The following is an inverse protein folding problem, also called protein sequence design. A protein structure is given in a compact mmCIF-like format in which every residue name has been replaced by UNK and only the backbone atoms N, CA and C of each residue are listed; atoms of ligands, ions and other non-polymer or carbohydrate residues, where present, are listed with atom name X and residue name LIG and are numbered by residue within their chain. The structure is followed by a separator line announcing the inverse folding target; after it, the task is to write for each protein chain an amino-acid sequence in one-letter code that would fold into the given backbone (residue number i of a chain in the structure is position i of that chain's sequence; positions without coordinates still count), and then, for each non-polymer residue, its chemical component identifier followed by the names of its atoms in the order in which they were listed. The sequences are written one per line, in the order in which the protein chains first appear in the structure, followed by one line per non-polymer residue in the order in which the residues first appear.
data_IF_479685660737
#
_entry.id   IF_479685660737
#
_cell.length_a   1.000
_cell.length_b   1.000
_cell.length_c   1.000
_cell.angle_alpha   90.00
_cell.angle_beta   90.00
_cell.angle_gamma   90.00
#
_symmetry.space_group_name_H-M   'P 1'
#
loop_
_entity.id
_entity.type
_entity.pdbx_description
1 polymer ?
#
# COMPACT_ATOMS: atom_id res chain seq x y z
N UNK A 1 25.63 -10.02 12.91
CA UNK A 1 24.68 -10.55 14.22
C UNK A 1 24.57 -12.28 13.34
N UNK A 2 24.81 -13.30 14.02
CA UNK A 2 24.30 -14.26 13.44
C UNK A 2 22.67 -14.36 14.00
N UNK A 3 21.83 -14.37 13.04
CA UNK A 3 20.62 -15.03 13.23
C UNK A 3 20.33 -16.34 14.42
N UNK A 4 20.49 -16.35 15.54
CA UNK A 4 20.04 -17.30 16.15
C UNK A 4 18.17 -17.57 15.08
N UNK A 5 18.24 -19.36 14.62
CA UNK A 5 17.11 -19.97 14.26
C UNK A 5 16.41 -19.65 15.68
N UNK A 6 14.97 -19.44 15.71
CA UNK A 6 13.76 -19.34 16.51
C UNK A 6 14.05 -20.95 16.96
N UNK A 7 13.98 -21.11 18.40
CA UNK A 7 13.38 -22.59 18.93
C UNK A 7 11.93 -22.58 18.62
N UNK A 8 12.06 -24.46 18.21
CA UNK A 8 10.54 -25.14 17.90
C UNK A 8 9.39 -24.40 19.00
N UNK A 9 9.72 -24.60 20.23
CA UNK A 9 9.05 -23.95 21.24
C UNK A 9 8.32 -22.86 21.26
N UNK A 10 9.04 -21.53 20.84
CA UNK A 10 8.92 -20.18 20.22
C UNK A 10 7.89 -20.06 19.07
N UNK A 11 8.06 -21.11 18.31
CA UNK A 11 7.11 -21.32 16.69
C UNK A 11 5.66 -21.88 17.21
N UNK A 12 5.99 -22.89 18.02
CA UNK A 12 4.96 -23.85 18.68
C UNK A 12 3.96 -22.81 19.10
N UNK A 13 4.34 -21.61 19.79
CA UNK A 13 3.73 -20.62 21.04
C UNK A 13 3.14 -19.58 19.84
N UNK A 14 4.01 -19.47 19.20
CA UNK A 14 3.54 -18.48 17.84
C UNK A 14 2.62 -18.79 17.44
N UNK A 15 2.23 -19.67 16.23
CA UNK A 15 1.06 -20.77 16.27
C UNK A 15 -0.06 -21.01 16.98
N UNK A 16 0.19 -21.02 18.23
CA UNK A 16 -0.85 -21.44 18.97
C UNK A 16 -1.66 -20.19 19.11
N UNK A 17 -1.03 -18.84 19.53
CA UNK A 17 -1.39 -17.35 19.51
C UNK A 17 -1.97 -17.14 18.07
N UNK A 18 -1.15 -17.49 17.28
CA UNK A 18 -1.68 -16.97 15.83
C UNK A 18 -3.26 -17.60 15.91
N UNK A 19 -3.44 -19.09 15.73
CA UNK A 19 -4.80 -20.08 16.11
C UNK A 19 -5.89 -19.64 16.70
N UNK A 20 -5.09 -19.43 17.89
CA UNK A 20 -6.36 -18.19 18.85
C UNK A 20 -6.79 -17.66 18.69
N UNK A 21 -6.01 -16.31 18.20
CA UNK A 21 -7.08 -15.03 17.57
C UNK A 21 -7.56 -14.80 16.14
N UNK A 22 -6.73 -16.31 15.67
CA UNK A 22 -7.88 -16.82 14.23
C UNK A 22 -9.40 -16.69 14.70
N UNK A 23 -9.04 -17.90 15.35
CA UNK A 23 -11.17 -18.00 16.26
C UNK A 23 -11.53 -17.23 16.85
N UNK A 24 -10.90 -16.09 17.92
CA UNK A 24 -11.51 -15.48 18.48
C UNK A 24 -12.41 -14.03 17.21
N UNK A 25 -11.28 -13.98 16.89
CA UNK A 25 -11.20 -13.29 15.29
C UNK A 25 -13.07 -13.85 14.80
N UNK A 26 -12.79 -15.21 14.28
CA UNK A 26 -14.19 -14.99 13.66
C UNK A 26 -15.30 -15.30 14.77
N UNK A 27 -15.45 -16.18 15.57
CA UNK A 27 -16.07 -15.79 16.50
C UNK A 27 -16.33 -14.21 16.73
N UNK A 28 -15.68 -12.71 16.93
CA UNK A 28 -16.08 -11.52 17.45
C UNK A 28 -16.72 -11.77 15.67
N UNK A 29 -16.33 -11.68 14.75
CA UNK A 29 -16.97 -11.13 13.37
C UNK A 29 -18.35 -11.58 13.50
N UNK A 30 -18.27 -13.21 13.24
CA UNK A 30 -20.06 -13.61 13.71
C UNK A 30 -20.90 -13.01 14.32
N UNK A 31 -20.57 -12.52 15.45
CA UNK A 31 -20.71 -11.56 16.49
C UNK A 31 -21.32 -10.25 16.01
N UNK A 32 -20.30 -9.86 15.70
CA UNK A 32 -20.45 -8.60 15.08
C UNK A 32 -21.83 -8.04 14.16
N UNK A 33 -21.87 -9.03 13.06
CA UNK A 33 -22.25 -9.29 11.91
C UNK A 33 -24.32 -9.22 12.16
N UNK A 34 -24.60 -9.99 13.51
CA UNK A 34 -25.50 -10.18 14.27
C UNK A 34 -26.21 -8.44 14.79
N UNK A 35 -25.08 -7.69 14.77
CA UNK A 35 -25.99 -6.18 15.35
C UNK A 35 -26.20 -5.42 14.24
N UNK A 36 -27.79 -4.96 14.22
CA UNK A 36 -28.30 -3.74 13.29
C UNK A 36 -27.37 -2.59 13.89
N UNK A 37 -26.66 -2.51 13.41
CA UNK A 37 -26.03 -0.93 13.84
C UNK A 37 -26.47 0.37 13.36
N UNK A 38 -27.37 1.23 13.61
CA UNK A 38 -27.57 2.47 13.19
C UNK A 38 -26.78 3.48 12.94
N UNK A 39 -27.20 4.40 11.35
CA UNK A 39 -25.86 5.35 11.48
C UNK A 39 -25.34 6.04 12.92
N UNK A 40 -26.06 5.89 14.14
CA UNK A 40 -26.02 7.10 15.17
C UNK A 40 -25.42 6.18 16.03
N UNK A 41 -25.33 5.07 15.78
CA UNK A 41 -24.56 3.99 17.41
C UNK A 41 -22.65 3.95 16.21
N UNK A 42 -23.11 3.85 14.68
CA UNK A 42 -21.76 3.62 14.24
C UNK A 42 -21.23 4.98 14.41
N UNK A 43 -21.50 6.56 14.54
CA UNK A 43 -20.32 7.29 14.88
C UNK A 43 -20.38 7.43 16.15
N UNK A 44 -20.79 7.07 16.82
CA UNK A 44 -20.86 7.59 18.75
C UNK A 44 -19.76 6.87 19.36
N UNK A 45 -19.41 5.27 18.29
CA UNK A 45 -18.80 4.76 19.09
C UNK A 45 -16.92 4.60 18.50
N UNK A 46 -16.89 6.06 17.81
CA UNK A 46 -15.54 6.54 17.23
C UNK A 46 -15.12 7.69 18.80
N UNK A 47 -14.21 7.99 19.69
CA UNK A 47 -14.06 8.46 20.72
C UNK A 47 -13.11 9.44 20.03
N UNK A 48 -13.47 10.55 19.81
CA UNK A 48 -12.83 12.09 19.18
C UNK A 48 -12.07 12.22 20.04
N UNK A 49 -12.13 12.82 21.35
CA UNK A 49 -11.35 13.06 22.52
C UNK A 49 -10.41 12.46 22.56
N UNK A 50 -10.33 11.22 22.92
CA UNK A 50 -9.32 10.46 22.47
C UNK A 50 -8.47 9.96 21.14
N UNK A 51 -8.75 10.87 20.12
CA UNK A 51 -7.64 10.84 18.91
C UNK A 51 -7.40 11.81 19.27
N UNK A 52 -7.73 13.18 19.64
CA UNK A 52 -6.89 14.26 19.58
C UNK A 52 -5.79 14.20 20.58
N UNK A 53 -6.11 13.45 21.65
CA UNK A 53 -5.13 13.31 22.54
C UNK A 53 -3.94 12.66 22.32
N UNK A 54 -4.62 10.99 21.65
CA UNK A 54 -3.05 10.15 21.07
C UNK A 54 -2.44 11.08 20.31
N UNK A 55 -2.98 11.39 19.44
CA UNK A 55 -2.68 11.85 17.67
C UNK A 55 -1.71 13.65 17.82
N UNK A 56 -2.17 14.02 19.43
CA UNK A 56 -1.17 15.46 19.37
C UNK A 56 0.24 15.08 19.43
N UNK A 57 0.89 14.03 19.55
CA UNK A 57 2.38 13.88 19.50
C UNK A 57 2.37 12.49 18.49
N UNK A 58 1.63 12.60 17.29
CA UNK A 58 1.95 11.87 16.49
C UNK A 58 3.16 12.76 15.71
N UNK A 59 4.05 11.86 15.11
CA UNK A 59 5.15 12.58 13.98
C UNK A 59 4.46 11.33 12.71
N UNK A 60 5.06 12.03 11.59
CA UNK A 60 4.90 11.65 10.18
C UNK A 60 4.86 10.27 9.62
N UNK A 61 5.87 9.34 10.59
CA UNK A 61 5.81 8.00 10.39
C UNK A 61 4.57 7.45 10.94
N UNK A 62 4.03 7.88 12.09
CA UNK A 62 2.32 7.11 13.09
C UNK A 62 1.61 7.37 12.15
N UNK A 63 1.75 8.44 11.44
CA UNK A 63 0.61 8.99 10.51
C UNK A 63 0.38 7.77 9.94
N UNK A 64 1.63 8.14 8.53
CA UNK A 64 2.15 7.09 7.46
C UNK A 64 1.13 5.72 7.59
N UNK A 65 1.81 5.06 8.90
CA UNK A 65 1.51 3.71 8.93
C UNK A 65 -0.31 3.90 9.48
N UNK A 66 -0.58 4.53 10.49
CA UNK A 66 -2.11 4.79 10.67
C UNK A 66 -3.20 4.82 9.50
N UNK A 67 -2.72 5.64 8.70
CA UNK A 67 -3.14 5.45 7.19
C UNK A 67 -3.34 4.45 6.42
N UNK A 68 -2.12 4.08 6.58
CA UNK A 68 -2.02 2.90 5.10
C UNK A 68 -2.97 1.56 5.89
N UNK A 69 -2.85 1.26 7.20
CA UNK A 69 -3.50 0.55 7.66
C UNK A 69 -4.80 0.47 7.39
N UNK A 70 -5.56 1.82 7.51
CA UNK A 70 -7.05 1.92 7.31
C UNK A 70 -7.21 2.27 5.80
N UNK A 71 -6.51 2.31 4.81
CA UNK A 71 -6.53 2.07 3.52
C UNK A 71 -6.97 0.97 3.19
N UNK A 72 -6.01 -0.22 3.54
CA UNK A 72 -5.87 -1.65 3.42
C UNK A 72 -7.26 -2.48 4.02
N UNK A 73 -7.86 -1.60 4.85
CA UNK A 73 -9.12 -2.58 5.43
C UNK A 73 -10.02 -1.79 4.80
N UNK A 74 -10.13 -1.10 4.34
CA UNK A 74 -11.37 -0.07 3.28
C UNK A 74 -11.46 -0.74 2.19
N UNK A 75 -10.24 -1.19 1.70
CA UNK A 75 -10.02 -2.38 0.38
C UNK A 75 -10.16 -3.61 0.86
N UNK A 76 -9.98 -4.16 1.37
CA UNK A 76 -10.88 -5.14 1.79
C UNK A 76 -11.95 -5.50 2.18
N UNK A 77 -12.75 -4.60 3.15
CA UNK A 77 -14.40 -4.26 2.64
C UNK A 77 -15.06 -3.70 1.96
N UNK A 78 -14.37 -2.66 0.67
CA UNK A 78 -14.41 -2.92 -0.89
C UNK A 78 -14.40 -4.43 -1.50
N UNK A 79 -13.76 -4.54 -1.48
CA UNK A 79 -13.55 -6.07 -2.56
C UNK A 79 -14.14 -7.60 -1.72
N UNK A 80 -14.11 -7.56 -0.15
CA UNK A 80 -15.26 -8.18 -0.10
C UNK A 80 -17.04 -8.25 -0.42
N UNK A 81 -17.44 -7.09 -0.78
CA UNK A 81 -18.27 -6.80 -0.88
C UNK A 81 -18.55 -7.08 -2.52
N UNK A 82 -17.82 -7.05 -3.27
CA UNK A 82 -17.41 -7.32 -4.73
C UNK A 82 -17.83 -8.64 -4.91
N UNK A 83 -16.92 -9.39 -3.76
CA UNK A 83 -17.03 -10.60 -4.16
C UNK A 83 -18.57 -11.29 -3.49
N UNK A 84 -19.47 -10.80 -2.82
CA UNK A 84 -20.88 -10.82 -2.37
C UNK A 84 -21.62 -10.48 -3.00
N UNK A 85 -21.29 -9.73 -4.31
CA UNK A 85 -22.19 -9.39 -5.27
C UNK A 85 -21.92 -9.95 -6.75
N UNK A 86 -20.94 -11.14 -6.46
CA UNK A 86 -21.01 -11.87 -7.70
C UNK A 86 -22.03 -13.08 -7.69
N UNK A 87 -22.69 -13.14 -9.05
CA UNK A 87 -23.70 -14.05 -9.45
C UNK A 87 -23.34 -15.40 -9.76
N UNK A 88 -24.24 -17.04 -9.65
CA UNK A 88 -23.39 -17.68 -9.93
C UNK A 88 -23.82 -17.68 -11.61
N UNK A 89 -24.52 -16.97 -12.55
CA UNK A 89 -24.63 -16.69 -13.80
C UNK A 89 -23.44 -15.93 -14.08
N UNK A 90 -22.95 -15.43 -13.68
CA UNK A 90 -21.51 -14.49 -14.27
C UNK A 90 -20.19 -15.24 -13.96
N UNK A 91 -20.04 -15.87 -13.17
CA UNK A 91 -19.33 -16.96 -13.10
C UNK A 91 -19.36 -18.23 -14.30
N UNK A 92 -20.59 -18.61 -14.22
CA UNK A 92 -21.05 -19.51 -15.57
C UNK A 92 -20.66 -19.14 -17.18
N UNK A 93 -20.76 -17.64 -16.79
CA UNK A 93 -20.35 -16.63 -18.15
C UNK A 93 -18.85 -16.64 -18.44
N UNK A 94 -17.82 -17.33 -17.88
CA UNK A 94 -16.41 -17.23 -18.03
C UNK A 94 -16.45 -18.93 -18.36
N UNK A 95 -16.93 -19.38 -18.29
CA UNK A 95 -16.70 -20.72 -19.35
C UNK A 95 -17.70 -21.14 -20.46
N UNK A 96 -16.66 -21.18 -21.70
CA UNK A 96 -17.23 -21.10 -23.06
C UNK A 96 -17.54 -22.19 -23.48
N UNK A 97 -18.42 -22.97 -24.19
CA UNK A 97 -18.80 -24.55 -24.55
C UNK A 97 -17.70 -24.96 -25.15
N UNK A 98 -16.54 -24.66 -25.28
CA UNK A 98 -15.13 -25.02 -26.07
C UNK A 98 -14.50 -25.51 -25.37
N UNK A 99 -14.05 -24.88 -23.92
CA UNK A 99 -13.23 -25.37 -23.16
C UNK A 99 -14.20 -26.32 -21.78
N UNK A 100 -15.19 -26.72 -22.05
CA UNK A 100 -15.78 -27.62 -21.42
C UNK A 100 -15.44 -29.16 -22.10
N UNK A 101 -14.89 -29.15 -23.05
CA UNK A 101 -14.63 -30.15 -23.74
C UNK A 101 -12.96 -31.06 -24.23
N UNK A 102 -12.21 -30.05 -23.58
CA UNK A 102 -10.92 -30.44 -22.77
C UNK A 102 -10.59 -31.40 -21.87
N UNK A 103 -10.18 -32.44 -21.56
CA UNK A 103 -9.62 -32.75 -20.40
C UNK A 103 -8.90 -32.64 -18.81
N UNK A 104 -8.48 -30.81 -19.53
CA UNK A 104 -8.10 -30.54 -18.38
C UNK A 104 -8.99 -29.10 -18.11
N UNK A 105 -9.69 -28.77 -18.53
CA UNK A 105 -10.79 -27.71 -17.76
C UNK A 105 -11.90 -28.31 -16.67
N UNK A 106 -11.31 -27.47 -15.33
CA UNK A 106 -12.33 -27.73 -14.49
C UNK A 106 -14.22 -28.03 -14.58
N UNK A 107 -14.54 -28.57 -14.76
CA UNK A 107 -16.45 -28.24 -14.72
C UNK A 107 -16.44 -27.48 -13.89
N UNK A 108 -17.48 -26.15 -13.90
CA UNK A 108 -17.64 -25.22 -13.34
C UNK A 108 -18.48 -26.06 -11.59
N UNK A 109 -18.02 -25.98 -10.67
CA UNK A 109 -18.31 -26.38 -9.30
C UNK A 109 -20.30 -26.12 -9.09
N UNK A 110 -21.20 -26.84 -8.92
CA UNK A 110 -22.42 -26.08 -8.24
C UNK A 110 -22.70 -25.13 -7.51
N UNK A 111 -24.06 -24.39 -8.01
CA UNK A 111 -24.41 -23.20 -7.44
C UNK A 111 -24.25 -22.96 -6.23
N UNK A 112 -24.64 -24.50 -5.14
CA UNK A 112 -24.35 -24.50 -3.79
C UNK A 112 -22.95 -24.15 -3.54
N UNK A 113 -21.71 -24.76 -3.92
CA UNK A 113 -20.48 -25.07 -3.88
C UNK A 113 -19.73 -23.51 -4.42
N UNK A 114 -20.46 -22.82 -5.17
CA UNK A 114 -19.99 -21.56 -5.51
C UNK A 114 -20.43 -20.76 -4.87
N UNK A 115 -21.27 -20.30 -4.31
CA UNK A 115 -21.56 -19.58 -2.91
C UNK A 115 -21.16 -19.82 -1.16
N UNK A 116 -21.32 -21.03 -1.40
CA UNK A 116 -20.02 -21.19 -0.24
C UNK A 116 -18.84 -21.06 -0.42
N UNK A 117 -17.96 -21.23 -1.35
CA UNK A 117 -16.92 -20.35 -1.82
C UNK A 117 -16.77 -19.31 -1.56
N UNK A 118 -17.67 -18.33 -2.33
CA UNK A 118 -17.73 -16.96 -2.24
C UNK A 118 -18.16 -16.48 -0.67
N UNK A 119 -18.35 -16.95 0.19
CA UNK A 119 -18.69 -16.94 1.92
C UNK A 119 -17.66 -17.35 2.14
N UNK A 120 -16.57 -18.44 2.27
CA UNK A 120 -15.33 -18.53 2.73
C UNK A 120 -14.21 -17.70 2.23
N UNK A 121 -14.42 -17.14 0.77
CA UNK A 121 -13.22 -16.09 0.11
C UNK A 121 -13.85 -14.73 0.92
N UNK A 122 -15.08 -14.43 0.96
CA UNK A 122 -15.46 -13.18 1.60
C UNK A 122 -14.55 -13.46 3.68
N UNK A 123 -14.86 -14.23 4.21
CA UNK A 123 -14.66 -14.24 5.55
C UNK A 123 -12.67 -14.07 5.69
N UNK A 124 -12.11 -15.20 4.58
CA UNK A 124 -10.60 -15.43 4.29
C UNK A 124 -9.85 -13.20 4.58
N UNK A 125 -11.03 -12.75 3.45
CA UNK A 125 -10.34 -11.17 3.25
C UNK A 125 -11.03 -10.20 4.44
N UNK A 126 -12.50 -10.63 5.23
CA UNK A 126 -12.12 -10.21 6.29
C UNK A 126 -11.42 -10.03 7.90
N UNK A 127 -10.76 -11.23 7.86
CA UNK A 127 -10.22 -11.50 8.87
C UNK A 127 -9.39 -10.83 9.72
N UNK A 128 -8.69 -9.98 9.18
CA UNK A 128 -7.77 -8.62 9.09
C UNK A 128 -8.73 -7.39 9.76
N UNK A 129 -9.75 -7.49 8.82
CA UNK A 129 -10.86 -6.45 8.73
C UNK A 129 -11.63 -6.77 10.57
N UNK A 130 -11.49 -7.82 10.87
CA UNK A 130 -12.54 -8.09 12.17
C UNK A 130 -11.91 -7.67 13.35
N UNK A 131 -10.33 -8.18 13.38
CA UNK A 131 -9.18 -7.60 14.26
C UNK A 131 -9.42 -6.01 14.34
N UNK A 132 -9.49 -5.33 12.90
CA UNK A 132 -9.37 -3.98 13.55
C UNK A 132 -10.49 -3.23 13.82
N UNK A 133 -11.78 -3.75 13.43
CA UNK A 133 -12.80 -3.69 13.76
C UNK A 133 -12.95 -3.67 15.43
N UNK A 134 -12.96 -4.98 15.44
CA UNK A 134 -12.28 -4.69 17.43
C UNK A 134 -11.79 -3.72 18.04
N UNK A 135 -10.35 -3.54 17.31
CA UNK A 135 -9.47 -2.36 17.71
C UNK A 135 -10.19 -1.05 18.19
N UNK A 136 -11.22 -0.53 16.99
CA UNK A 136 -11.91 0.69 16.87
C UNK A 136 -12.96 0.27 18.05
N UNK A 137 -13.79 -0.70 18.08
CA UNK A 137 -14.66 -0.39 19.17
C UNK A 137 -14.14 -0.41 20.41
N UNK A 138 -13.04 -0.71 20.98
CA UNK A 138 -11.94 -0.47 21.93
C UNK A 138 -11.33 0.40 22.21
N UNK A 139 -11.61 1.21 21.12
CA UNK A 139 -10.51 2.75 20.89
C UNK A 139 -9.30 2.54 20.85
N UNK A 140 -8.63 1.28 20.55
CA UNK A 140 -6.88 0.80 20.43
C UNK A 140 -6.86 0.93 18.96
N UNK A 141 -7.46 1.30 18.27
CA UNK A 141 -7.44 1.62 16.30
C UNK A 141 -6.20 2.61 15.97
N UNK A 142 -6.18 3.60 17.24
CA UNK A 142 -4.95 4.62 16.79
C UNK A 142 -3.88 4.05 17.67
N UNK A 143 -3.40 2.94 18.25
CA UNK A 143 -2.15 2.69 18.84
C UNK A 143 -1.17 2.29 17.60
N UNK A 144 -0.26 2.62 17.48
CA UNK A 144 0.82 1.62 16.58
C UNK A 144 1.53 0.40 17.51
N UNK A 145 1.38 -0.79 17.21
CA UNK A 145 1.79 -1.82 17.65
C UNK A 145 2.70 -2.14 16.64
N UNK A 146 3.75 -3.49 17.05
CA UNK A 146 4.51 -4.20 16.32
C UNK A 146 3.89 -4.67 14.98
N UNK A 147 2.80 -5.09 15.42
CA UNK A 147 2.50 -6.11 14.28
C UNK A 147 1.79 -4.78 12.88
N UNK A 148 1.62 -3.92 13.18
CA UNK A 148 1.71 -2.16 12.05
C UNK A 148 2.86 -2.06 11.34
N UNK A 149 3.82 -2.62 11.86
CA UNK A 149 5.47 -2.68 10.87
C UNK A 149 5.28 -3.38 9.62
N UNK A 150 4.43 -3.81 9.52
CA UNK A 150 3.83 -4.39 7.82
C UNK A 150 3.62 -3.46 6.73
N UNK A 151 2.85 -2.36 7.79
CA UNK A 151 2.70 -1.20 6.50
C UNK A 151 3.68 -0.53 6.25
N UNK A 152 4.78 -0.73 7.08
CA UNK A 152 5.85 -0.17 6.80
C UNK A 152 6.68 -0.87 6.11
N UNK A 153 6.90 -1.89 6.27
CA UNK A 153 7.64 -2.89 5.39
C UNK A 153 8.73 -2.06 4.10
N UNK A 154 7.90 -2.07 3.23
CA UNK A 154 8.58 -1.65 2.01
C UNK A 154 9.17 -0.03 1.68
N UNK A 155 8.98 0.29 2.81
CA UNK A 155 9.67 1.36 2.86
C UNK A 155 10.90 2.08 2.51
N UNK A 156 11.87 1.17 2.19
CA UNK A 156 12.79 0.51 1.46
C UNK A 156 12.73 1.32 0.10
N UNK A 157 12.45 0.45 -0.44
CA UNK A 157 11.53 0.56 -2.21
C UNK A 157 11.29 1.82 -2.33
N UNK A 158 11.16 2.87 -1.57
CA UNK A 158 10.64 4.29 -1.31
C UNK A 158 11.85 4.87 -1.41
N UNK A 159 13.16 4.67 -1.28
CA UNK A 159 14.21 5.43 -1.36
C UNK A 159 14.25 6.07 -2.72
N UNK A 160 14.15 7.05 -3.44
CA UNK A 160 14.84 7.83 -4.05
C UNK A 160 15.76 8.04 -4.93
N UNK A 161 16.97 7.56 -4.16
CA UNK A 161 17.92 7.12 -4.88
C UNK A 161 18.92 5.96 -4.08
N UNK A 162 18.89 5.44 -4.90
CA UNK A 162 19.49 3.78 -4.47
C UNK A 162 21.06 3.75 -4.94
N UNK A 163 21.91 3.32 -4.45
CA UNK A 163 23.18 2.39 -4.53
C UNK A 163 23.19 1.16 -5.00
N UNK A 164 23.63 1.22 -6.65
CA UNK A 164 23.57 -0.32 -6.79
C UNK A 164 24.40 -1.21 -6.21
N UNK A 165 24.16 -1.86 -4.96
CA UNK A 165 25.59 -2.82 -4.67
C UNK A 165 25.49 -3.99 -5.83
N UNK A 166 26.08 -4.27 -6.76
CA UNK A 166 27.11 -4.74 -7.77
C UNK A 166 27.20 -6.52 -7.06
N UNK A 167 27.60 -6.02 -5.96
CA UNK A 167 27.98 -7.72 -5.14
C UNK A 167 26.88 -8.13 -4.58
N UNK A 168 26.07 -7.46 -3.93
CA UNK A 168 24.32 -8.09 -3.26
C UNK A 168 23.84 -8.32 -4.76
N UNK A 169 23.60 -7.82 -5.66
CA UNK A 169 22.84 -7.89 -7.16
C UNK A 169 23.64 -9.18 -7.26
N UNK A 170 24.63 -9.58 -7.55
CA UNK A 170 25.40 -10.94 -8.34
C UNK A 170 25.34 -11.81 -6.90
N UNK A 171 25.20 -11.60 -5.90
CA UNK A 171 24.74 -12.54 -5.03
C UNK A 171 23.65 -13.19 -4.87
N UNK A 172 22.36 -12.12 -5.17
CA UNK A 172 21.20 -12.46 -5.09
C UNK A 172 20.69 -13.41 -6.57
N UNK A 173 21.65 -13.10 -7.63
CA UNK A 173 21.71 -13.34 -8.73
C UNK A 173 21.85 -15.10 -9.06
N UNK A 174 23.17 -15.24 -8.04
CA UNK A 174 23.88 -16.13 -7.69
C UNK A 174 22.96 -17.20 -6.84
N UNK A 175 22.01 -16.67 -5.95
CA UNK A 175 21.63 -18.18 -5.01
C UNK A 175 19.73 -18.15 -5.34
N UNK A 176 19.53 -17.06 -6.25
CA UNK A 176 18.06 -16.81 -6.76
C UNK A 176 18.38 -17.77 -7.90
N UNK A 177 19.63 -18.38 -7.85
CA UNK A 177 19.66 -19.68 -8.94
C UNK A 177 18.63 -20.65 -9.52
N UNK A 178 17.49 -20.72 -7.71
CA UNK A 178 16.58 -21.46 -8.11
C UNK A 178 15.92 -21.63 -9.08
N UNK A 179 15.43 -20.08 -9.64
CA UNK A 179 14.43 -19.07 -10.41
C UNK A 179 15.17 -18.28 -11.80
N UNK A 180 16.86 -19.10 -12.10
CA UNK A 180 16.89 -18.25 -13.29
C UNK A 180 18.21 -17.24 -12.73
N UNK A 181 19.44 -17.72 -12.71
CA UNK A 181 20.50 -16.29 -12.90
C UNK A 181 21.08 -15.84 -14.01
N UNK A 182 22.39 -15.50 -14.03
CA UNK A 182 22.75 -14.47 -15.28
C UNK A 182 23.49 -15.74 -16.06
N UNK A 183 23.26 -16.44 -16.62
CA UNK A 183 23.75 -17.75 -17.54
C UNK A 183 22.81 -18.08 -18.98
N UNK A 184 21.68 -16.47 -19.29
CA UNK A 184 21.40 -16.56 -20.59
C UNK A 184 22.90 -15.16 -21.16
N UNK A 185 23.55 -15.98 -21.83
CA UNK A 185 24.47 -15.38 -22.72
C UNK A 185 24.38 -14.37 -23.92
N UNK A 186 22.45 -14.44 -24.05
CA UNK A 186 22.09 -13.15 -25.23
C UNK A 186 21.29 -11.98 -24.18
N UNK A 187 21.23 -12.47 -23.42
CA UNK A 187 20.52 -11.56 -22.67
C UNK A 187 21.58 -10.34 -21.85
N UNK A 188 22.94 -10.96 -21.39
CA UNK A 188 23.99 -10.07 -21.36
C UNK A 188 24.77 -9.90 -22.40
N UNK A 189 24.35 -10.11 -23.62
CA UNK A 189 24.99 -9.02 -24.61
C UNK A 189 24.01 -8.10 -25.22
N UNK A 190 23.03 -8.01 -24.82
CA UNK A 190 21.84 -7.08 -25.10
C UNK A 190 21.68 -6.23 -23.84
N UNK A 191 22.10 -6.64 -22.83
CA UNK A 191 22.22 -5.82 -21.40
C UNK A 191 23.38 -5.17 -21.68
N UNK A 192 24.24 -5.80 -22.17
CA UNK A 192 25.86 -5.23 -22.12
C UNK A 192 25.79 -3.72 -23.25
N UNK A 193 24.99 -3.87 -24.30
CA UNK A 193 24.98 -3.16 -25.45
C UNK A 193 24.09 -2.04 -25.63
N UNK A 194 23.28 -2.08 -24.24
CA UNK A 194 22.21 -0.74 -24.08
C UNK A 194 23.22 0.02 -23.38
N UNK A 195 23.80 -0.66 -21.98
CA UNK A 195 24.97 0.16 -21.17
C UNK A 195 25.94 0.72 -22.25
N UNK A 196 26.36 0.37 -23.09
CA UNK A 196 27.62 0.84 -23.70
C UNK A 196 26.92 2.54 -24.61
N UNK A 197 25.77 3.07 -24.29
CA UNK A 197 25.45 4.28 -25.00
C UNK A 197 25.04 4.18 -26.64
N UNK A 198 25.03 3.27 -26.94
CA UNK A 198 25.21 2.74 -28.65
C UNK A 198 24.56 1.86 -28.80
N UNK A 199 23.00 1.76 -28.30
CA UNK A 199 22.09 0.82 -28.54
C UNK A 199 21.17 1.04 -29.85
N UNK A 200 21.04 0.31 -30.49
CA UNK A 200 19.90 0.26 -31.50
C UNK A 200 18.61 0.29 -30.86
N UNK A 201 17.28 0.86 -31.64
CA UNK A 201 16.26 1.17 -31.46
C UNK A 201 15.78 -0.63 -30.81
N UNK A 202 16.19 -1.51 -32.24
CA UNK A 202 15.84 -2.50 -31.86
C UNK A 202 16.27 -3.28 -30.65
N UNK A 203 17.88 -3.06 -30.19
CA UNK A 203 18.44 -3.44 -29.41
C UNK A 203 17.47 -3.32 -27.89
N UNK A 204 16.91 -2.13 -27.81
CA UNK A 204 16.08 -1.34 -26.68
C UNK A 204 15.06 -2.73 -26.52
N UNK A 205 14.12 -3.17 -27.95
CA UNK A 205 13.23 -3.68 -27.81
C UNK A 205 13.81 -4.82 -27.14
N UNK A 206 14.80 -5.59 -27.70
CA UNK A 206 15.29 -6.92 -26.94
C UNK A 206 15.26 -7.04 -25.54
N UNK A 207 15.63 -5.82 -25.36
CA UNK A 207 16.20 -6.14 -23.81
C UNK A 207 14.71 -5.62 -23.12
N UNK A 208 13.51 -5.68 -23.46
CA UNK A 208 12.41 -5.48 -23.09
C UNK A 208 11.80 -6.92 -22.69
N UNK A 209 12.56 -7.93 -23.93
CA UNK A 209 11.38 -9.30 -24.01
C UNK A 209 12.37 -10.14 -23.05
N UNK A 210 13.44 -9.77 -21.86
CA UNK A 210 14.28 -10.05 -20.96
C UNK A 210 13.43 -10.32 -19.82
N UNK A 211 13.16 -11.60 -19.46
CA UNK A 211 12.28 -12.01 -18.27
C UNK A 211 12.31 -10.96 -17.03
N UNK A 212 11.59 -10.21 -15.93
CA UNK A 212 11.65 -9.55 -14.77
C UNK A 212 12.62 -10.34 -14.31
N UNK A 213 13.27 -9.68 -13.24
CA UNK A 213 14.07 -10.64 -12.74
C UNK A 213 15.74 -11.37 -13.21
N UNK A 214 15.89 -11.12 -14.16
CA UNK A 214 16.83 -11.63 -14.80
C UNK A 214 18.03 -10.53 -14.52
N UNK A 215 18.74 -11.10 -13.66
CA UNK A 215 19.95 -10.48 -13.19
C UNK A 215 20.06 -8.87 -12.69
N UNK A 216 18.41 -8.92 -12.02
CA UNK A 216 18.52 -7.68 -11.34
C UNK A 216 17.35 -7.92 -10.18
N UNK A 217 17.55 -7.95 -9.24
CA UNK A 217 16.50 -7.51 -8.31
C UNK A 217 15.01 -7.80 -8.68
N UNK A 218 14.44 -8.28 -8.34
CA UNK A 218 12.57 -8.03 -8.79
C UNK A 218 12.24 -7.07 -7.79
N UNK A 219 12.26 -5.60 -8.92
CA UNK A 219 11.91 -4.29 -8.57
C UNK A 219 12.57 -3.64 -8.64
N UNK A 220 13.60 -3.44 -9.52
CA UNK A 220 14.20 -2.06 -10.12
C UNK A 220 14.36 -1.24 -11.06
N UNK A 221 13.68 -2.01 -12.28
CA UNK A 221 13.37 -1.22 -13.41
C UNK A 221 11.92 -1.26 -13.54
N UNK A 222 11.40 -0.10 -12.22
CA UNK A 222 10.58 0.81 -12.76
C UNK A 222 10.05 1.40 -13.78
N UNK A 223 8.82 1.55 -14.41
CA UNK A 223 8.29 2.33 -15.51
C UNK A 223 8.88 3.87 -14.95
N UNK A 224 9.78 4.06 -14.32
CA UNK A 224 9.63 5.49 -13.79
C UNK A 224 11.39 5.76 -12.94
N UNK A 225 12.18 4.87 -13.35
CA UNK A 225 13.99 5.01 -12.71
C UNK A 225 14.59 5.73 -13.53
N UNK A 226 16.17 5.83 -13.53
CA UNK A 226 16.67 6.29 -14.93
C UNK A 226 18.09 5.70 -14.20
N UNK A 227 19.29 5.14 -14.82
CA UNK A 227 19.92 5.01 -14.46
C UNK A 227 21.66 6.34 -14.58
N UNK A 228 22.38 6.33 -13.84
CA UNK A 228 23.57 7.38 -13.63
C UNK A 228 24.45 6.56 -13.54
N UNK A 229 26.03 7.51 -14.34
CA UNK A 229 27.12 7.26 -13.57
C UNK A 229 27.38 8.44 -12.87
N UNK A 230 28.10 8.58 -11.35
CA UNK A 230 28.92 9.29 -10.58
C UNK A 230 30.17 9.46 -10.06
N UNK A 231 31.08 10.57 -10.59
CA UNK A 231 32.19 10.05 -10.13
C UNK A 231 32.20 10.68 -9.51
N UNK A 232 32.79 9.57 -7.96
CA UNK A 232 32.62 10.34 -6.50
C UNK A 232 34.24 10.60 -6.01
N UNK A 233 34.96 10.71 -6.78
CA UNK A 233 35.89 11.70 -6.16
C UNK A 233 35.87 13.13 -6.94
N UNK A 234 34.86 13.55 -7.59
CA UNK A 234 34.47 14.81 -7.87
C UNK A 234 34.02 15.78 -6.42
N UNK A 235 34.11 17.07 -5.96
CA UNK A 235 33.70 17.55 -4.89
C UNK A 235 31.71 17.80 -4.56
N UNK A 236 31.20 17.67 -3.58
CA UNK A 236 30.42 17.51 -3.33
C UNK A 236 29.27 18.24 -4.07
N UNK A 237 29.82 20.11 -3.77
CA UNK A 237 29.45 20.51 -4.53
C UNK A 237 28.90 20.78 -5.99
N UNK A 238 30.05 20.32 -6.82
CA UNK A 238 29.86 19.60 -8.52
C UNK A 238 28.90 19.00 -8.44
N UNK A 239 28.74 17.88 -7.72
CA UNK A 239 27.97 16.79 -7.90
C UNK A 239 26.51 17.38 -7.17
N UNK A 240 26.29 17.92 -6.78
CA UNK A 240 24.73 18.52 -6.58
C UNK A 240 24.11 19.31 -7.70
N UNK A 241 25.40 20.38 -8.12
CA UNK A 241 24.80 21.07 -9.06
C UNK A 241 24.51 20.37 -10.59
N UNK A 242 25.66 19.42 -10.51
CA UNK A 242 25.07 18.83 -11.94
C UNK A 242 23.89 17.62 -11.40
N UNK A 243 23.87 17.24 -10.65
CA UNK A 243 22.67 16.38 -10.49
C UNK A 243 21.50 17.21 -10.66
N UNK A 244 21.25 18.75 -10.03
CA UNK A 244 19.71 19.46 -9.93
C UNK A 244 20.46 20.00 -11.38
N UNK A 245 20.83 19.64 -12.22
CA UNK A 245 20.89 20.42 -13.71
C UNK A 245 20.58 18.93 -15.02
N UNK A 246 20.58 17.60 -14.61
CA UNK A 246 21.25 16.74 -15.05
C UNK A 246 19.30 16.25 -15.45
N UNK A 247 18.86 16.03 -13.54
CA UNK A 247 17.79 15.29 -13.49
C UNK A 247 16.27 16.30 -14.37
N UNK A 248 16.09 17.06 -14.73
CA UNK A 248 15.30 17.75 -15.38
C UNK A 248 15.28 17.21 -16.95
N UNK A 249 17.06 17.18 -17.60
CA UNK A 249 16.85 16.14 -19.01
C UNK A 249 16.95 14.77 -19.07
N UNK A 250 17.15 14.38 -17.96
CA UNK A 250 16.97 12.34 -17.30
C UNK A 250 15.14 12.30 -16.99
N UNK A 251 14.40 13.37 -16.83
CA UNK A 251 12.80 13.35 -16.87
C UNK A 251 12.23 12.71 -18.00
N UNK A 252 12.56 14.11 -18.92
CA UNK A 252 12.42 14.07 -20.13
C UNK A 252 12.91 13.41 -21.12
N UNK A 253 14.40 12.62 -21.10
CA UNK A 253 14.46 11.40 -21.97
C UNK A 253 13.96 10.08 -21.38
N UNK A 254 13.40 9.95 -20.20
CA UNK A 254 12.44 8.84 -19.81
C UNK A 254 11.46 8.86 -20.15
N UNK A 255 10.45 10.55 -19.97
CA UNK A 255 9.52 10.51 -20.27
C UNK A 255 9.18 10.18 -21.96
N UNK A 256 10.08 10.45 -23.13
CA UNK A 256 9.99 10.25 -24.70
C UNK A 256 10.73 8.83 -25.01
N UNK A 257 10.85 8.01 -23.94
CA UNK A 257 11.14 6.80 -24.44
C UNK A 257 10.01 5.87 -23.74
N UNK A 258 9.47 6.54 -22.90
CA UNK A 258 7.40 5.89 -22.30
C UNK A 258 6.86 6.11 -22.96
N UNK A 259 6.74 6.95 -23.86
CA UNK A 259 5.46 8.06 -24.38
C UNK A 259 4.50 8.34 -23.18
N UNK A 260 5.22 8.79 -22.23
CA UNK A 260 4.44 9.42 -21.10
C UNK A 260 5.06 10.74 -20.69
N UNK A 261 3.72 11.15 -20.87
CA UNK A 261 4.03 13.05 -20.50
C UNK A 261 3.85 13.14 -19.03
N UNK A 262 5.79 13.45 -19.13
CA UNK A 262 6.03 13.76 -18.24
C UNK A 262 6.79 15.59 -17.72
N UNK A 263 6.31 15.73 -16.86
CA UNK A 263 6.61 17.26 -16.35
C UNK A 263 8.35 17.41 -16.50
N UNK A 264 8.23 18.67 -17.70
CA UNK A 264 9.49 19.02 -17.94
C UNK A 264 10.24 19.98 -17.09
N UNK A 265 9.22 20.45 -15.64
CA UNK A 265 9.05 20.88 -14.62
C UNK A 265 9.96 20.73 -13.23
N UNK A 266 10.19 21.18 -11.87
CA UNK A 266 10.17 20.56 -10.85
C UNK A 266 8.98 19.81 -10.44
N UNK A 267 9.02 18.84 -10.25
CA UNK A 267 8.32 17.77 -9.49
C UNK A 267 7.61 18.64 -8.26
N UNK A 268 6.98 18.74 -7.93
CA UNK A 268 6.71 19.49 -6.22
C UNK A 268 5.74 18.19 -5.49
N UNK A 269 6.64 17.98 -4.60
CA UNK A 269 6.15 17.43 -3.48
C UNK A 269 4.69 17.28 -2.80
N UNK A 270 3.53 17.20 -3.06
CA UNK A 270 2.12 16.98 -2.96
C UNK A 270 2.09 17.35 -0.82
N UNK A 271 3.32 16.76 -0.25
CA UNK A 271 3.21 16.61 0.72
C UNK A 271 4.03 17.74 1.61
N UNK A 272 3.32 18.54 2.46
CA UNK A 272 4.04 19.67 3.56
C UNK A 272 4.01 19.59 4.93
N UNK A 273 5.10 19.63 5.56
CA UNK A 273 5.01 19.67 6.82
C UNK A 273 3.58 19.90 7.95
N UNK A 274 3.02 21.00 6.99
CA UNK A 274 1.75 22.20 7.72
C UNK A 274 0.66 20.91 7.36
N UNK A 275 0.67 19.95 6.61
CA UNK A 275 -0.69 18.96 6.37
C UNK A 275 -1.00 17.98 7.91
N UNK A 276 0.57 17.45 8.50
CA UNK A 276 0.47 16.71 9.60
C UNK A 276 -0.40 17.33 10.88
N UNK A 277 -0.42 19.01 10.60
CA UNK A 277 -1.04 19.42 11.53
C UNK A 277 -2.73 19.49 10.89
N UNK A 278 -3.02 19.74 9.57
CA UNK A 278 -4.20 19.80 9.18
C UNK A 278 -4.74 17.87 9.30
N UNK A 279 -4.32 17.19 9.37
CA UNK A 279 -4.65 15.76 9.73
C UNK A 279 -5.51 15.77 11.11
N UNK A 280 -4.50 16.04 11.79
CA UNK A 280 -5.05 16.08 13.47
C UNK A 280 -5.97 16.76 13.62
N UNK A 281 -6.10 18.33 12.94
CA UNK A 281 -7.22 19.66 13.04
C UNK A 281 -8.25 18.76 12.78
N UNK A 282 -8.38 18.40 11.40
CA UNK A 282 -9.46 17.83 10.71
C UNK A 282 -9.78 16.44 11.21
N UNK A 283 -9.22 15.71 11.96
CA UNK A 283 -9.56 14.61 13.02
C UNK A 283 -9.99 13.39 11.83
N UNK A 284 -8.73 13.04 11.06
CA UNK A 284 -8.74 12.35 9.23
C UNK A 284 -9.05 10.95 10.08
N UNK A 285 -7.96 10.63 11.14
CA UNK A 285 -8.10 9.32 11.58
C UNK A 285 -9.30 8.63 11.92
N UNK A 286 -9.65 9.96 12.89
CA UNK A 286 -11.49 9.58 13.43
C UNK A 286 -12.50 8.95 12.33
N UNK A 287 -12.07 10.27 10.94
CA UNK A 287 -13.41 9.93 9.92
C UNK A 287 -12.99 9.01 9.30
N UNK A 288 -11.81 8.24 9.30
CA UNK A 288 -11.36 6.94 8.34
C UNK A 288 -12.18 5.50 9.21
N UNK A 289 -12.02 5.99 10.53
CA UNK A 289 -12.61 4.70 11.32
C UNK A 289 -14.08 5.24 11.47
N UNK A 290 -14.91 6.16 11.39
CA UNK A 290 -16.36 5.72 10.71
C UNK A 290 -16.83 5.76 9.32
N UNK A 291 -15.69 5.50 8.91
CA UNK A 291 -16.31 5.51 7.38
C UNK A 291 -15.80 4.13 6.91
N UNK A 292 -14.94 3.35 8.11
CA UNK A 292 -14.84 1.26 8.19
C UNK A 292 -15.90 1.14 8.47
N UNK A 293 -16.28 1.61 10.02
CA UNK A 293 -17.56 1.19 10.48
C UNK A 293 -18.44 1.57 9.49
N UNK A 294 -19.15 2.33 9.00
CA UNK A 294 -19.98 2.92 8.17
C UNK A 294 -20.16 1.85 6.91
N UNK A 295 -19.13 1.58 6.29
CA UNK A 295 -18.88 0.71 5.00
C UNK A 295 -19.25 -0.82 5.41
N UNK A 296 -19.01 -1.22 6.75
CA UNK A 296 -19.04 -2.60 7.04
C UNK A 296 -20.66 -2.84 7.95
N UNK A 297 -21.06 -2.03 8.25
CA UNK A 297 -22.47 -2.13 8.14
C UNK A 297 -23.46 -1.48 7.55
N UNK A 298 -22.70 -1.11 6.20
CA UNK A 298 -24.08 -0.57 5.11
C UNK A 298 -24.54 0.87 5.65
N UNK A 299 -23.98 1.39 6.00
CA UNK A 299 -24.90 2.56 6.93
C UNK A 299 -23.90 3.49 5.75
N UNK A 300 -25.12 4.80 5.65
CA UNK A 300 -25.18 5.69 4.75
C UNK A 300 -24.67 7.13 5.19
N UNK A 301 -23.56 7.45 6.09
CA UNK A 301 -24.19 8.95 7.27
C UNK A 301 -23.82 9.96 5.92
N UNK A 302 -24.86 11.13 6.13
CA UNK A 302 -24.77 12.57 5.69
C UNK A 302 -23.55 13.33 6.14
N UNK A 303 -23.25 14.30 5.49
CA UNK A 303 -22.14 15.07 5.54
C UNK A 303 -22.02 16.12 6.71
N UNK A 304 -23.37 16.42 7.11
CA UNK A 304 -23.78 16.67 8.59
C UNK A 304 -23.97 15.80 9.81
N UNK A 305 -24.08 14.65 9.71
CA UNK A 305 -24.16 13.22 10.82
C UNK A 305 -22.09 13.54 10.90
N UNK A 306 -21.25 13.42 9.87
CA UNK A 306 -20.10 13.11 10.28
C UNK A 306 -19.68 14.74 10.47
N UNK A 307 -19.94 15.62 10.06
CA UNK A 307 -19.67 17.06 10.74
C UNK A 307 -19.63 17.17 12.09
N UNK A 308 -21.65 16.64 12.74
CA UNK A 308 -21.78 17.05 14.45
C UNK A 308 -21.09 16.08 14.69
N UNK A 309 -20.64 14.21 14.69
CA UNK A 309 -19.87 13.80 15.41
C UNK A 309 -18.48 14.48 15.19
N UNK A 310 -18.13 14.94 13.92
CA UNK A 310 -16.28 15.30 14.60
C UNK A 310 -16.15 16.48 14.79
N UNK A 311 -17.14 17.52 15.15
CA UNK A 311 -16.63 19.03 15.29
C UNK A 311 -17.63 19.21 16.33
N UNK A 312 -18.43 18.39 17.31
CA UNK A 312 -19.61 18.32 18.29
C UNK A 312 -18.92 19.41 19.21
N UNK A 313 -17.91 20.30 19.18
CA UNK A 313 -16.89 20.92 20.51
C UNK A 313 -16.96 22.56 19.45
N UNK A 314 -17.20 22.49 18.44
CA UNK A 314 -16.81 23.26 17.45
C UNK A 314 -18.55 24.48 17.28
N UNK A 315 -18.21 25.93 17.60
CA UNK A 315 -19.57 26.52 17.98
C UNK A 315 -19.25 27.10 16.83
N UNK A 316 -20.33 27.82 15.96
CA UNK A 316 -20.06 29.35 15.05
C UNK A 316 -19.48 28.51 13.61
N UNK A 317 -19.10 27.25 13.34
CA UNK A 317 -18.34 26.66 12.35
C UNK A 317 -19.67 26.11 11.12
N UNK A 318 -19.85 26.22 10.18
CA UNK A 318 -20.28 24.98 8.78
C UNK A 318 -19.78 23.59 8.87
N UNK A 319 -20.08 23.16 10.28
CA UNK A 319 -19.24 21.96 10.17
C UNK A 319 -19.48 20.97 8.66
N UNK A 320 -20.61 21.32 8.21
CA UNK A 320 -21.09 20.35 7.02
C UNK A 320 -20.15 21.00 5.39
N UNK A 321 -20.20 22.68 5.78
CA UNK A 321 -19.40 22.85 4.80
C UNK A 321 -17.78 22.59 4.99
N UNK A 322 -17.00 22.30 6.15
CA UNK A 322 -16.04 22.01 6.56
C UNK A 322 -15.54 20.44 6.00
N UNK A 323 -16.59 19.76 6.68
CA UNK A 323 -16.38 18.76 6.10
C UNK A 323 -16.00 18.08 4.56
N UNK A 324 -17.20 18.94 3.37
CA UNK A 324 -17.51 19.04 2.25
C UNK A 324 -16.39 19.57 1.29
N UNK A 325 -15.84 20.80 1.97
CA UNK A 325 -14.82 21.43 1.05
C UNK A 325 -12.99 21.20 1.35
N UNK A 326 -12.96 20.58 3.17
CA UNK A 326 -11.96 20.50 3.78
C UNK A 326 -11.65 18.91 3.69
N UNK A 327 -12.68 18.51 5.05
CA UNK A 327 -11.76 17.06 5.15
C UNK A 327 -11.94 16.02 3.97
N UNK A 328 -13.23 16.16 3.11
CA UNK A 328 -13.29 14.86 1.97
C UNK A 328 -11.79 15.15 1.12
N UNK A 329 -11.60 16.73 0.24
CA UNK A 329 -10.36 16.58 -0.15
C UNK A 329 -8.82 16.00 0.81
N UNK A 330 -8.83 16.45 1.31
CA UNK A 330 -7.93 15.71 2.61
C UNK A 330 -7.75 14.15 2.38
N UNK A 331 -8.98 12.93 2.31
CA UNK A 331 -8.79 12.50 2.87
C UNK A 331 -8.72 11.64 1.19
N UNK A 332 -9.21 12.09 0.14
CA UNK A 332 -8.78 11.78 -1.11
C UNK A 332 -7.76 11.79 -1.30
N UNK A 333 -6.86 12.91 -0.95
CA UNK A 333 -5.32 12.92 -1.26
C UNK A 333 -4.80 12.46 -0.60
N UNK A 334 -5.20 11.57 0.56
CA UNK A 334 -4.88 10.38 1.27
C UNK A 334 -5.01 9.45 0.64
N UNK A 335 -5.91 8.53 0.27
CA UNK A 335 -6.14 7.56 -0.09
C UNK A 335 -6.10 7.63 -2.05
N UNK A 336 -5.88 7.95 -2.44
CA UNK A 336 -5.80 8.11 -3.83
C UNK A 336 -4.58 8.96 -4.64
N UNK A 337 -3.27 9.94 -3.82
CA UNK A 337 -3.05 11.01 -4.36
C UNK A 337 -1.69 10.19 -3.54
N UNK A 338 -0.60 10.96 -4.21
CA UNK A 338 0.98 10.39 -3.84
C UNK A 338 1.80 11.08 -2.39
N UNK A 339 0.47 11.46 -1.72
CA UNK A 339 0.54 12.44 0.00
C UNK A 339 1.52 11.51 0.92
N UNK A 340 1.09 10.00 0.77
CA UNK A 340 1.61 9.29 2.28
C UNK A 340 3.12 8.72 1.55
N UNK A 341 3.20 8.89 0.00
CA UNK A 341 4.16 8.20 -0.46
C UNK A 341 5.08 9.10 -0.40
N UNK A 342 4.77 10.67 -0.99
CA UNK A 342 5.89 11.39 -0.91
C UNK A 342 6.38 11.79 0.84
N UNK A 343 4.89 11.73 1.70
CA UNK A 343 5.56 11.89 2.99
C UNK A 343 6.58 10.80 3.52
N UNK A 344 6.93 9.12 2.91
CA UNK A 344 7.72 8.16 3.52
C UNK A 344 8.83 8.69 2.55
N UNK A 345 9.10 9.04 1.52
CA UNK A 345 10.45 9.92 0.39
C UNK A 345 11.23 10.68 1.07
N UNK A 346 10.35 11.65 2.16
CA UNK A 346 10.66 12.60 2.44
C UNK A 346 11.07 11.99 3.94
N UNK A 347 10.80 11.28 4.44
CA UNK A 347 10.67 10.74 6.06
C UNK A 347 12.58 9.81 5.57
N UNK A 348 12.40 9.19 4.66
CA UNK A 348 13.74 8.23 4.08
C UNK A 348 15.00 9.22 3.85
N UNK A 349 14.74 10.56 3.05
CA UNK A 349 16.00 11.58 2.83
C UNK A 349 16.29 12.29 3.68
N UNK A 350 15.39 12.37 4.95
CA UNK A 350 15.68 13.54 5.60
C UNK A 350 16.27 12.57 7.17
N UNK A 351 15.95 11.71 7.63
CA UNK A 351 16.00 10.14 8.13
C UNK A 351 17.50 9.68 7.85
N UNK A 352 18.73 10.15 8.71
CA UNK A 352 20.09 9.35 8.64
C UNK A 352 19.64 8.01 9.32
N UNK A 353 19.48 7.25 8.06
CA UNK A 353 19.03 6.01 8.62
C UNK A 353 20.55 5.08 8.73
N UNK A 354 20.40 4.77 10.43
CA UNK A 354 21.86 3.69 9.96
C UNK A 354 21.72 2.11 9.83
N UNK A 355 22.53 2.63 8.22
CA UNK A 355 22.38 1.40 7.44
C UNK A 355 22.70 0.34 8.53
#
# INVERSE_FOLDING_TARGET
MKSELRSTEELDLEIERVCKNITESYDFFDYIRGFDFGVKDVLKNIDVIRYDEITKDFDGIQFYVAFKKRIEILASIEYAKRLDSESYEMYLSDFTDDEILDDVTSYPVPEEDFYDGIKDDVRRELMDTSIFLEKIFYGDAVKITSDDLKYANDWRAKTTINAIDMSRIAFLNRYGGFMGGMDNKEYNEVIGDVLKENASIETVKKAREIPFGYGWEEGGIGKSTIWAEIDLSAPDEILFEGFKNWIGHAREMHGNVFDKKVSKGKVKSNFKPSLIKRWKVLRVLAYFDMKILSSFFHQSPTLKQYGDALYFDEYDVDTTEKVRKTLIPIVQDVVDGDCLDNLMQKVIAEDKIPK
#
